data_IF_965131211808
#
_entry.id   IF_965131211808
#
_cell.length_a   1.000
_cell.length_b   1.000
_cell.length_c   1.000
_cell.angle_alpha   90.00
_cell.angle_beta   90.00
_cell.angle_gamma   90.00
#
_symmetry.space_group_name_H-M   'P 1'
#
loop_
_entity.id
_entity.type
_entity.pdbx_description
1 polymer ?
#
# COMPACT_ATOMS: atom_id res chain seq x y z
N UNK A 1 4.05 6.76 -15.57
CA UNK A 1 3.53 7.12 -14.68
C UNK A 1 2.33 7.41 -14.68
N UNK A 2 1.82 6.79 -13.30
CA UNK A 2 0.71 6.09 -12.82
C UNK A 2 0.21 7.14 -11.75
N UNK A 3 -0.05 8.87 -12.28
CA UNK A 3 -0.33 9.57 -11.54
C UNK A 3 -1.22 9.26 -10.21
N UNK A 4 -2.70 9.09 -10.46
CA UNK A 4 -3.14 8.52 -9.55
C UNK A 4 -2.86 7.84 -8.11
N UNK A 5 -2.14 7.29 -8.64
CA UNK A 5 -1.23 6.86 -7.11
C UNK A 5 -0.62 7.28 -5.88
N UNK A 6 0.24 8.96 -6.38
CA UNK A 6 0.66 9.67 -5.84
C UNK A 6 -0.13 9.98 -4.69
N UNK A 7 -1.49 10.29 -4.57
CA UNK A 7 -2.59 10.26 -3.25
C UNK A 7 -2.11 9.08 -2.02
N UNK A 8 -0.97 8.58 -2.10
CA UNK A 8 -0.88 7.63 -1.22
C UNK A 8 -0.11 7.95 -0.89
N UNK A 9 0.69 9.24 -0.88
CA UNK A 9 1.98 10.42 -0.13
C UNK A 9 0.72 10.67 0.86
N UNK A 10 -0.20 10.93 0.67
CA UNK A 10 -0.67 11.79 2.06
C UNK A 10 -0.58 10.94 3.60
N UNK A 11 -0.27 9.64 2.92
CA UNK A 11 0.02 8.54 4.33
C UNK A 11 1.14 9.28 5.22
N UNK A 12 2.29 9.45 4.29
CA UNK A 12 3.33 9.83 4.49
C UNK A 12 3.40 11.58 5.75
N UNK A 13 2.54 12.47 4.89
CA UNK A 13 2.07 13.74 5.12
C UNK A 13 1.22 13.78 6.86
N UNK A 14 0.38 12.45 6.45
CA UNK A 14 -0.49 12.23 7.24
C UNK A 14 0.34 12.18 9.11
N UNK A 15 1.34 11.00 8.68
CA UNK A 15 2.15 10.13 9.81
C UNK A 15 3.21 11.85 10.23
N UNK A 16 4.10 12.29 9.68
CA UNK A 16 4.90 13.78 9.47
C UNK A 16 3.62 14.36 10.89
N UNK A 17 2.67 14.88 10.06
CA UNK A 17 1.49 16.12 11.38
C UNK A 17 1.06 15.05 12.21
N UNK A 18 0.93 14.21 12.50
CA UNK A 18 0.42 13.37 13.60
C UNK A 18 1.53 13.02 14.51
N UNK A 19 2.80 13.18 14.34
CA UNK A 19 3.74 12.58 15.34
C UNK A 19 4.38 13.94 15.54
N UNK A 20 4.49 15.32 15.04
CA UNK A 20 4.80 16.49 14.94
C UNK A 20 4.40 17.18 14.45
N UNK A 21 3.28 18.09 14.57
CA UNK A 21 2.74 19.39 13.56
C UNK A 21 3.64 20.22 13.92
N UNK A 22 4.19 20.59 14.91
CA UNK A 22 4.95 21.65 14.74
C UNK A 22 5.96 21.48 13.91
N UNK A 23 6.52 20.49 13.81
CA UNK A 23 8.07 20.63 13.36
C UNK A 23 7.79 19.96 11.66
N UNK A 24 6.75 19.77 11.40
CA UNK A 24 6.10 19.72 9.93
C UNK A 24 6.43 21.20 9.06
N UNK A 25 6.08 22.08 9.30
CA UNK A 25 6.32 23.62 9.52
C UNK A 25 8.00 23.52 8.20
N UNK A 26 8.86 23.55 9.56
CA UNK A 26 10.08 23.53 9.72
C UNK A 26 11.08 22.17 8.54
N UNK A 27 10.17 21.22 8.21
CA UNK A 27 10.46 19.68 7.20
C UNK A 27 9.84 20.05 5.91
N UNK A 28 9.11 21.58 5.71
CA UNK A 28 8.47 20.71 4.36
C UNK A 28 9.18 20.80 3.16
N UNK A 29 10.35 21.85 3.39
CA UNK A 29 11.26 21.17 1.85
C UNK A 29 11.46 20.35 1.93
N UNK A 30 11.56 19.44 2.86
CA UNK A 30 12.34 17.81 3.17
C UNK A 30 11.37 16.90 2.72
N UNK A 31 9.72 17.07 2.77
CA UNK A 31 8.78 16.38 2.22
C UNK A 31 8.64 16.48 1.02
N UNK A 32 8.61 17.98 0.34
CA UNK A 32 8.49 17.91 -0.81
C UNK A 32 9.63 17.35 -1.62
N UNK A 33 10.78 17.39 -1.37
CA UNK A 33 12.14 16.88 -1.69
C UNK A 33 11.85 14.88 -1.90
N UNK A 34 11.35 14.49 -0.61
CA UNK A 34 10.90 13.35 -0.21
C UNK A 34 9.68 13.17 -0.93
N UNK A 35 8.35 13.68 -1.68
CA UNK A 35 7.81 13.76 -2.59
C UNK A 35 8.44 13.14 -3.87
N UNK A 36 9.11 13.91 -4.09
CA UNK A 36 9.75 13.99 -5.61
C UNK A 36 10.61 12.73 -5.56
N UNK A 37 11.58 12.63 -4.93
CA UNK A 37 12.50 11.45 -4.71
C UNK A 37 11.40 9.92 -4.60
N UNK A 38 10.69 9.79 -3.55
CA UNK A 38 9.83 8.75 -3.16
C UNK A 38 8.70 8.39 -4.32
N UNK A 39 7.83 9.50 -4.61
CA UNK A 39 6.78 9.12 -5.26
C UNK A 39 6.64 9.41 -6.94
N UNK A 40 7.56 10.48 -7.20
CA UNK A 40 8.05 10.74 -8.95
C UNK A 40 8.98 9.86 -9.55
N UNK A 41 10.36 9.92 -8.90
CA UNK A 41 11.20 9.19 -9.39
C UNK A 41 11.19 7.82 -9.03
N UNK A 42 11.74 7.31 -7.79
CA UNK A 42 11.51 5.85 -7.43
C UNK A 42 10.42 5.01 -7.68
N UNK A 43 8.63 5.27 -7.32
CA UNK A 43 7.66 4.82 -7.67
C UNK A 43 7.43 4.87 -8.88
N UNK A 44 7.43 5.80 -9.23
CA UNK A 44 6.86 6.32 -10.87
C UNK A 44 8.45 5.29 -11.82
N UNK A 45 9.49 4.87 -11.51
CA UNK A 45 10.40 4.10 -12.23
C UNK A 45 9.70 2.41 -11.76
N UNK A 46 9.18 2.25 -10.72
CA UNK A 46 8.95 1.09 -10.19
C UNK A 46 7.75 0.63 -10.86
N UNK A 47 6.99 1.42 -11.21
CA UNK A 47 5.36 1.09 -11.59
C UNK A 47 5.85 1.24 -13.29
N UNK A 48 6.59 2.14 -13.55
CA UNK A 48 6.99 1.96 -15.14
C UNK A 48 7.68 0.34 -15.15
N UNK A 49 8.77 -0.16 -14.67
CA UNK A 49 9.39 -1.76 -14.72
C UNK A 49 8.20 -2.16 -14.71
N UNK A 50 7.20 -2.28 -13.75
CA UNK A 50 5.86 -3.20 -13.24
C UNK A 50 5.19 -3.19 -14.67
N UNK A 51 4.66 -2.31 -15.25
CA UNK A 51 4.03 -2.27 -16.65
C UNK A 51 5.03 -3.30 -17.81
N UNK A 52 6.67 -2.81 -17.56
CA UNK A 52 7.42 -3.25 -18.80
C UNK A 52 7.23 -5.07 -18.72
N UNK A 53 7.17 -5.59 -17.33
CA UNK A 53 7.15 -7.11 -17.20
C UNK A 53 5.35 -7.59 -17.35
N UNK A 54 4.38 -6.90 -17.03
CA UNK A 54 2.83 -6.96 -17.51
C UNK A 54 2.91 -6.83 -18.87
N UNK A 55 3.34 -6.27 -19.52
CA UNK A 55 3.67 -5.93 -20.99
C UNK A 55 2.84 -6.94 -22.36
N UNK A 56 3.27 -7.92 -22.04
CA UNK A 56 3.00 -9.34 -22.28
C UNK A 56 1.66 -10.07 -21.98
N UNK A 57 1.35 -9.70 -21.03
CA UNK A 57 -0.23 -10.30 -20.46
C UNK A 57 -1.40 -8.85 -20.93
N UNK A 58 -0.75 -7.92 -20.53
CA UNK A 58 -2.03 -6.56 -20.52
C UNK A 58 -2.26 -6.77 -22.13
N UNK A 59 -1.35 -7.32 -23.20
CA UNK A 59 -1.95 -7.20 -24.23
C UNK A 59 -3.24 -7.88 -24.97
N UNK A 60 -3.36 -8.78 -24.00
CA UNK A 60 -4.22 -9.88 -24.16
C UNK A 60 -5.23 -9.54 -23.01
N UNK A 61 -5.67 -8.42 -22.98
CA UNK A 61 -6.69 -8.07 -22.01
C UNK A 61 -7.60 -6.71 -22.46
N UNK A 62 -8.60 -7.15 -22.34
CA UNK A 62 -9.79 -6.14 -23.06
C UNK A 62 -9.97 -4.90 -23.24
N UNK A 63 -8.95 -4.21 -21.63
CA UNK A 63 -8.71 -2.88 -21.62
C UNK A 63 -7.37 -2.31 -21.44
N UNK A 64 -6.56 -3.16 -20.83
CA UNK A 64 -5.49 -3.01 -20.24
C UNK A 64 -4.26 -3.41 -21.88
N UNK A 65 -4.69 -3.48 -22.69
CA UNK A 65 -4.13 -4.04 -23.94
C UNK A 65 -3.94 -2.48 -24.68
N UNK A 66 -4.55 -1.58 -24.20
CA UNK A 66 -4.55 0.38 -24.69
C UNK A 66 -3.25 1.13 -23.78
N UNK A 67 -3.16 -0.10 -22.88
CA UNK A 67 -1.75 1.04 -22.20
C UNK A 67 -0.64 1.44 -22.91
N UNK A 68 0.44 1.91 -22.75
CA UNK A 68 1.57 2.37 -23.33
C UNK A 68 2.21 1.63 -23.67
N UNK A 69 2.60 0.83 -23.22
CA UNK A 69 3.63 0.06 -23.84
C UNK A 69 3.10 -1.01 -24.35
N UNK A 70 1.58 -1.93 -24.30
CA UNK A 70 1.22 -3.16 -24.96
C UNK A 70 0.46 -2.26 -26.05
N UNK A 71 0.32 -1.26 -26.32
CA UNK A 71 -0.14 -0.73 -27.21
C UNK A 71 1.02 -0.01 -28.41
N UNK A 72 2.06 -0.43 -27.85
CA UNK A 72 3.44 0.16 -28.70
C UNK A 72 3.52 1.33 -29.06
N UNK A 73 2.98 2.32 -28.45
CA UNK A 73 2.98 3.41 -28.53
C UNK A 73 4.41 4.29 -27.79
N UNK A 74 4.83 3.27 -26.80
CA UNK A 74 6.33 3.11 -26.11
C UNK A 74 7.25 1.94 -26.45
N UNK A 75 8.54 1.47 -26.50
CA UNK A 75 9.04 0.70 -27.00
C UNK A 75 9.51 0.12 -25.33
N UNK A 76 9.42 -1.26 -25.52
CA UNK A 76 9.94 -1.86 -23.73
C UNK A 76 11.62 -1.46 -24.05
N UNK A 77 12.72 -1.06 -24.54
CA UNK A 77 13.82 -0.66 -24.67
C UNK A 77 13.92 0.85 -23.97
N UNK A 78 12.79 1.86 -24.32
CA UNK A 78 12.28 3.30 -23.77
C UNK A 78 11.78 3.44 -22.42
N UNK A 79 11.01 2.02 -22.35
CA UNK A 79 10.09 2.20 -21.26
C UNK A 79 11.47 1.74 -19.88
N UNK A 80 12.50 -0.06 -20.29
CA UNK A 80 13.02 0.22 -19.40
C UNK A 80 14.38 1.38 -18.98
N UNK A 81 15.31 1.95 -20.25
CA UNK A 81 15.80 2.80 -19.85
C UNK A 81 15.27 4.33 -18.92
N UNK A 82 14.22 4.72 -18.96
CA UNK A 82 13.01 5.55 -18.59
C UNK A 82 12.87 4.93 -16.93
N UNK A 83 12.74 3.85 -16.58
CA UNK A 83 12.24 3.14 -15.30
C UNK A 83 14.16 3.28 -14.46
N UNK A 84 14.90 2.49 -14.99
CA UNK A 84 15.84 2.77 -14.78
C UNK A 84 16.47 4.45 -14.04
N UNK A 85 16.61 5.27 -14.89
CA UNK A 85 16.48 6.60 -14.99
C UNK A 85 15.96 7.21 -13.43
N UNK A 86 14.83 6.57 -13.56
CA UNK A 86 14.08 7.19 -12.28
C UNK A 86 14.41 6.87 -11.38
N UNK A 87 14.71 5.24 -11.22
CA UNK A 87 15.04 4.84 -9.49
C UNK A 87 16.32 4.85 -9.34
N UNK A 88 17.36 5.60 -10.51
CA UNK A 88 18.72 5.38 -10.13
C UNK A 88 19.15 7.00 -9.68
N UNK A 89 17.78 7.80 -10.63
CA UNK A 89 18.15 9.42 -9.80
C UNK A 89 17.53 9.26 -8.62
N UNK A 90 16.55 8.66 -8.38
CA UNK A 90 15.83 8.54 -6.70
C UNK A 90 16.84 8.04 -6.08
N UNK A 91 17.38 7.04 -6.47
CA UNK A 91 18.50 6.90 -4.98
C UNK A 91 19.63 7.30 -4.83
N UNK A 92 20.31 8.05 -5.80
CA UNK A 92 21.55 8.76 -6.08
C UNK A 92 20.90 9.83 -5.09
N UNK A 93 19.52 10.45 -5.75
CA UNK A 93 18.96 12.12 -4.93
C UNK A 93 19.09 11.44 -3.35
N UNK A 94 18.66 10.32 -2.95
CA UNK A 94 18.15 9.85 -1.73
C UNK A 94 19.43 10.17 -1.07
N UNK A 95 20.64 9.47 -1.23
CA UNK A 95 21.37 9.27 -0.80
C UNK A 95 22.35 10.22 -0.11
N UNK A 96 22.50 11.63 -1.27
CA UNK A 96 22.93 12.87 -0.89
C UNK A 96 22.64 13.81 0.11
N UNK A 97 20.68 14.04 -0.09
CA UNK A 97 20.70 15.15 0.38
C UNK A 97 19.09 13.76 1.49
N UNK A 98 19.14 12.87 1.59
CA UNK A 98 18.00 12.55 2.57
C UNK A 98 18.65 11.87 3.65
N UNK A 99 18.37 11.62 4.68
CA UNK A 99 18.69 10.98 6.00
C UNK A 99 18.76 9.52 5.66
N UNK A 100 20.42 8.92 6.49
CA UNK A 100 20.61 7.24 6.56
C UNK A 100 19.01 6.36 6.93
N UNK A 101 18.34 6.84 8.02
CA UNK A 101 17.22 6.63 8.16
C UNK A 101 16.16 6.57 6.87
N UNK A 102 15.99 7.50 6.47
CA UNK A 102 14.97 7.42 5.12
C UNK A 102 15.44 6.61 3.83
N UNK A 103 16.48 6.86 3.57
CA UNK A 103 17.57 6.14 2.44
C UNK A 103 17.35 4.76 3.24
N UNK A 104 17.19 4.21 3.66
CA UNK A 104 17.10 2.54 4.53
C UNK A 104 15.80 2.62 4.44
N UNK A 105 14.93 2.84 4.59
CA UNK A 105 13.42 3.30 4.25
C UNK A 105 12.91 2.79 2.86
N UNK A 106 13.60 3.33 1.88
CA UNK A 106 13.84 3.63 0.58
C UNK A 106 14.31 2.88 -0.02
N UNK A 107 15.05 1.94 0.25
CA UNK A 107 15.78 0.81 -0.23
C UNK A 107 14.91 -0.12 -0.12
N UNK A 108 14.90 -0.63 1.14
CA UNK A 108 13.49 -1.69 1.63
C UNK A 108 12.30 -1.75 0.97
N UNK A 109 11.55 -0.22 0.72
CA UNK A 109 10.71 -0.43 -0.28
C UNK A 109 10.88 -0.61 -1.78
N UNK A 110 11.87 -0.16 -1.78
CA UNK A 110 12.33 -0.55 -3.87
C UNK A 110 12.52 -2.19 -3.66
N UNK A 111 13.11 -3.00 -2.59
CA UNK A 111 13.13 -4.55 -2.86
C UNK A 111 11.82 -4.64 -2.54
N UNK A 112 11.08 -4.38 -1.78
CA UNK A 112 9.39 -5.19 -1.77
C UNK A 112 8.24 -5.25 -2.98
N UNK A 113 8.79 -3.89 -3.81
CA UNK A 113 7.87 -3.25 -4.56
C UNK A 113 8.90 -4.47 -6.08
N UNK A 114 10.06 -4.48 -6.14
CA UNK A 114 10.72 -5.60 -7.05
C UNK A 114 9.93 -7.27 -6.83
N UNK A 115 10.67 -7.71 -5.44
CA UNK A 115 9.89 -8.70 -5.23
C UNK A 115 8.71 -8.72 -5.41
N UNK A 116 7.72 -8.00 -5.19
CA UNK A 116 6.20 -8.12 -5.62
C UNK A 116 6.07 -8.14 -7.40
N UNK A 117 6.99 -7.58 -7.99
CA UNK A 117 6.64 -7.65 -9.35
C UNK A 117 7.13 -8.71 -9.85
N UNK A 118 8.30 -9.16 -9.52
CA UNK A 118 8.87 -10.43 -10.23
C UNK A 118 8.33 -11.67 -9.67
N UNK A 119 7.93 -12.09 -8.37
CA UNK A 119 7.70 -13.57 -7.67
C UNK A 119 6.37 -13.63 -7.01
N UNK A 120 6.27 -12.28 -6.38
CA UNK A 120 4.80 -12.49 -5.44
C UNK A 120 3.51 -11.83 -5.45
N UNK A 121 3.56 -11.20 -7.29
CA UNK A 121 2.14 -10.98 -7.41
C UNK A 121 0.84 -11.91 -7.62
N UNK A 122 1.46 -13.02 -7.65
CA UNK A 122 0.69 -14.44 -8.44
C UNK A 122 0.15 -15.01 -6.85
N UNK A 123 0.88 -14.74 -6.21
CA UNK A 123 0.07 -15.13 -4.45
C UNK A 123 -0.88 -14.30 -4.25
N UNK A 124 -1.93 -14.69 -4.04
CA UNK A 124 -2.90 -13.63 -3.47
C UNK A 124 -2.84 -13.35 -2.21
N UNK A 125 -2.42 -13.91 -1.15
CA UNK A 125 -2.21 -13.51 0.43
C UNK A 125 -0.69 -12.61 0.40
N UNK A 126 0.33 -13.31 -0.10
CA UNK A 126 1.76 -12.78 0.04
C UNK A 126 1.46 -11.26 -1.09
N UNK A 127 0.85 -11.41 -2.28
CA UNK A 127 0.40 -9.80 -2.66
C UNK A 127 -0.25 -8.71 -1.91
N UNK A 128 -0.82 -9.25 -1.03
CA UNK A 128 -1.93 -8.19 0.00
C UNK A 128 -0.66 -7.84 0.83
N UNK A 129 -0.32 -8.67 1.77
CA UNK A 129 0.54 -8.60 2.67
C UNK A 129 1.96 -7.31 2.72
N UNK A 130 2.50 -7.33 0.77
CA UNK A 130 3.49 -6.83 0.10
C UNK A 130 2.91 -5.20 0.40
N UNK A 131 1.80 -5.00 -0.06
CA UNK A 131 0.45 -4.15 -0.34
C UNK A 131 0.70 -3.39 0.83
N UNK A 132 -0.25 -4.00 2.41
CA UNK A 132 0.02 -3.43 3.49
C UNK A 132 1.27 -3.10 3.77
N UNK A 133 2.53 -4.00 4.09
CA UNK A 133 4.12 -3.29 4.16
C UNK A 133 4.42 -2.12 3.37
N UNK A 134 4.21 -2.39 1.73
CA UNK A 134 4.58 -1.23 1.59
C UNK A 134 3.84 0.69 1.59
N UNK A 135 2.66 0.30 1.97
CA UNK A 135 1.87 1.35 3.00
C UNK A 135 2.44 1.81 4.37
N UNK A 136 2.90 0.07 5.27
CA UNK A 136 3.16 0.71 6.43
C UNK A 136 4.67 1.43 6.41
N UNK A 137 5.67 1.19 5.22
CA UNK A 137 6.75 2.15 5.35
C UNK A 137 6.78 3.85 5.09
N UNK A 138 5.60 3.70 3.95
CA UNK A 138 4.97 5.25 4.26
C UNK A 138 4.66 6.22 5.23
N UNK A 139 3.95 5.32 6.23
CA UNK A 139 3.68 6.00 7.85
C UNK A 139 5.43 5.94 8.62
N UNK A 140 6.38 4.55 8.18
CA UNK A 140 7.82 5.41 9.11
C UNK A 140 8.15 6.15 8.12
N UNK A 141 8.01 6.44 6.79
CA UNK A 141 8.53 7.49 6.58
C UNK A 141 8.29 8.86 6.77
N UNK A 142 7.06 8.98 6.76
CA UNK A 142 6.29 10.34 7.49
C UNK A 142 6.92 10.62 9.05
N UNK A 143 7.15 9.77 9.69
CA UNK A 143 7.12 9.67 10.95
C UNK A 143 9.05 9.87 11.13
N UNK A 144 9.65 9.37 10.64
CA UNK A 144 11.44 9.37 10.59
C UNK A 144 11.43 11.13 9.61
N UNK A 145 11.01 11.66 8.79
CA UNK A 145 10.95 13.05 8.11
C UNK A 145 10.70 13.61 9.19
N UNK A 146 10.15 13.66 10.53
CA UNK A 146 10.22 14.92 11.61
C UNK A 146 11.02 14.61 12.69
N UNK A 147 11.86 13.16 12.80
CA UNK A 147 12.82 12.81 13.56
C UNK A 147 11.97 12.28 14.42
N UNK A 148 10.71 12.10 14.36
CA UNK A 148 10.05 10.97 15.36
C UNK A 148 10.60 9.73 15.35
N UNK A 149 10.01 8.83 16.63
CA UNK A 149 10.57 7.71 16.61
C UNK A 149 8.99 6.99 16.96
N UNK A 150 8.43 5.79 16.29
CA UNK A 150 7.41 4.66 16.59
C UNK A 150 8.43 3.66 17.02
N UNK A 151 7.10 3.34 18.06
CA UNK A 151 7.37 1.71 18.74
C UNK A 151 7.55 0.54 17.35
N UNK A 152 7.99 -0.79 17.56
CA UNK A 152 7.97 -1.68 16.76
C UNK A 152 6.66 -2.49 17.18
N UNK A 153 6.08 -2.47 18.04
CA UNK A 153 4.75 -2.60 18.00
C UNK A 153 3.32 -2.02 17.44
N UNK A 154 3.97 -0.52 18.13
CA UNK A 154 2.53 0.25 16.36
C UNK A 154 2.56 -0.09 15.11
N UNK A 155 4.00 0.23 14.74
CA UNK A 155 4.17 -0.46 13.40
C UNK A 155 3.77 -1.53 12.74
N UNK A 156 3.92 -2.71 13.65
CA UNK A 156 3.57 -4.17 13.33
C UNK A 156 2.09 -4.22 13.60
N UNK A 157 1.00 -3.38 14.15
CA UNK A 157 -0.15 -3.56 14.71
C UNK A 157 -0.60 -2.04 13.33
N UNK A 158 -0.33 -1.43 12.71
CA UNK A 158 -0.40 -0.96 11.37
C UNK A 158 -0.37 -2.08 10.16
N UNK A 159 0.57 -2.57 10.59
CA UNK A 159 0.65 -3.68 9.27
C UNK A 159 0.05 -4.68 9.72
N UNK A 160 -0.82 -4.90 10.57
CA UNK A 160 -1.64 -6.22 10.83
C UNK A 160 -2.97 -5.84 10.17
N UNK A 161 -3.27 -4.46 10.60
CA UNK A 161 -4.38 -3.87 10.45
C UNK A 161 -4.16 -3.77 9.18
N UNK A 162 -3.74 -3.11 8.22
CA UNK A 162 -3.84 -2.85 6.95
C UNK A 162 -4.04 -3.98 6.04
N UNK A 163 -3.08 -5.40 6.59
CA UNK A 163 -2.88 -6.42 5.75
C UNK A 163 -4.54 -7.32 6.46
N UNK A 164 -5.27 -7.21 7.30
CA UNK A 164 -6.65 -7.31 7.77
C UNK A 164 -7.14 -6.73 6.78
N UNK A 165 -7.82 -4.86 6.40
CA UNK A 165 -8.22 -4.46 6.06
C UNK A 165 -7.86 -4.74 4.18
N UNK A 166 -7.38 -5.33 4.11
CA UNK A 166 -6.75 -5.62 2.24
C UNK A 166 -7.85 -7.31 2.16
N UNK A 167 -7.29 -8.05 3.01
CA UNK A 167 -8.40 -9.23 3.00
C UNK A 167 -9.63 -9.16 3.06
N UNK A 168 -10.04 -8.90 3.47
CA UNK A 168 -11.41 -8.31 3.96
C UNK A 168 -12.12 -7.25 2.87
N UNK A 169 -11.25 -6.28 2.45
CA UNK A 169 -11.52 -6.07 0.75
C UNK A 169 -11.92 -6.86 -0.70
N UNK A 170 -10.55 -7.96 -0.17
CA UNK A 170 -10.24 -8.57 -1.40
C UNK A 170 -11.66 -9.60 -1.31
N UNK A 171 -12.03 -10.12 0.18
CA UNK A 171 -13.10 -11.25 0.57
C UNK A 171 -14.41 -10.80 0.31
N UNK A 172 -14.76 -9.05 0.16
CA UNK A 172 -16.14 -8.43 -0.47
C UNK A 172 -15.95 -8.46 -1.61
N UNK A 173 -15.12 -8.26 -2.54
CA UNK A 173 -14.96 -8.03 -4.34
C UNK A 173 -14.86 -9.32 -5.21
N UNK A 174 -14.14 -9.96 -4.53
CA UNK A 174 -13.19 -11.39 -5.19
C UNK A 174 -13.86 -12.33 -4.83
N UNK A 175 -14.34 -12.83 -3.68
CA UNK A 175 -14.70 -13.81 -3.51
C UNK A 175 -15.91 -14.51 -4.17
N UNK A 176 -16.58 -14.91 -5.29
CA UNK A 176 -17.86 -15.13 -5.59
C UNK A 176 -18.60 -16.46 -4.44
N UNK A 177 -19.55 -16.32 -3.77
CA UNK A 177 -20.05 -16.69 -2.96
C UNK A 177 -20.28 -17.96 -3.14
N UNK A 178 -20.45 -18.72 -4.29
CA UNK A 178 -20.94 -19.95 -5.05
C UNK A 178 -19.54 -21.20 -5.84
N UNK A 179 -18.39 -20.10 -5.83
CA UNK A 179 -17.69 -20.95 -6.39
C UNK A 179 -15.82 -21.21 -5.66
N UNK A 180 -15.97 -20.81 -4.42
CA UNK A 180 -15.06 -20.77 -3.67
C UNK A 180 -14.70 -22.09 -2.52
N UNK A 181 -13.85 -23.23 -2.77
CA UNK A 181 -13.78 -24.16 -1.67
C UNK A 181 -13.70 -23.15 0.11
N UNK A 182 -14.67 -24.24 0.44
CA UNK A 182 -14.77 -23.61 1.88
C UNK A 182 -13.68 -23.32 2.88
N UNK A 183 -12.49 -24.20 2.64
CA UNK A 183 -10.90 -23.38 3.22
C UNK A 183 -11.27 -22.21 3.15
N UNK A 184 -10.96 -21.37 1.48
CA UNK A 184 -10.25 -20.12 1.40
C UNK A 184 -11.56 -19.42 2.18
N UNK A 185 -12.64 -19.56 2.41
CA UNK A 185 -13.36 -18.81 3.12
C UNK A 185 -12.78 -18.39 4.69
N UNK A 186 -12.58 -19.78 5.54
CA UNK A 186 -11.65 -19.89 6.86
C UNK A 186 -10.55 -19.38 6.72
N UNK A 187 -9.79 -19.44 6.40
CA UNK A 187 -8.51 -18.34 5.86
C UNK A 187 -8.34 -17.65 6.47
N UNK A 188 -9.46 -16.60 5.48
CA UNK A 188 -9.74 -15.62 5.56
C UNK A 188 -9.96 -14.44 6.76
N UNK A 189 -11.01 -15.57 6.76
CA UNK A 189 -11.93 -15.12 8.30
C UNK A 189 -10.72 -15.02 9.91
N UNK A 190 -10.07 -16.24 9.55
CA UNK A 190 -8.55 -16.31 10.49
C UNK A 190 -7.71 -15.26 10.33
N UNK A 191 -7.13 -14.85 8.73
CA UNK A 191 -6.36 -13.58 8.94
C UNK A 191 -7.00 -12.37 9.26
N UNK A 192 -8.47 -11.74 9.44
CA UNK A 192 -8.80 -11.16 10.10
C UNK A 192 -8.84 -10.83 11.63
N UNK A 193 -9.75 -12.31 12.12
CA UNK A 193 -9.64 -12.64 13.50
C UNK A 193 -7.98 -12.46 14.20
N UNK A 194 -6.99 -12.80 13.28
CA UNK A 194 -6.07 -12.75 13.84
C UNK A 194 -5.33 -11.35 13.72
N UNK A 195 -5.43 -10.73 12.76
CA UNK A 195 -5.07 -9.67 12.43
C UNK A 195 -6.07 -8.76 13.75
N UNK A 196 -7.25 -8.22 13.68
CA UNK A 196 -7.86 -7.97 14.81
C UNK A 196 -7.11 -7.77 16.00
N UNK A 197 -7.12 -9.29 16.85
CA UNK A 197 -6.68 -9.52 17.85
C UNK A 197 -5.23 -9.38 18.27
N UNK A 198 -4.17 -9.20 17.02
CA UNK A 198 -3.09 -8.60 17.30
C UNK A 198 -2.72 -7.39 17.71
N UNK A 199 -3.66 -6.49 16.61
CA UNK A 199 -3.88 -4.86 16.88
C UNK A 199 -4.20 -4.80 18.30
N UNK A 200 -5.64 -5.34 19.14
CA UNK A 200 -6.14 -4.80 20.28
C UNK A 200 -4.70 -5.44 20.93
N UNK A 201 -4.36 -6.21 21.42
CA UNK A 201 -2.99 -6.65 21.83
C UNK A 201 -2.03 -5.64 22.28
N UNK A 202 -1.48 -5.71 21.14
CA UNK A 202 -0.36 -4.16 21.02
C UNK A 202 -0.31 -3.09 21.00
N UNK A 203 -1.82 -2.62 21.02
CA UNK A 203 -2.64 -1.70 21.48
C UNK A 203 -2.20 -1.18 22.98
N UNK A 204 -3.06 -2.29 23.33
CA UNK A 204 -3.34 -2.96 25.27
C UNK A 204 -1.35 -2.36 25.67
N UNK A 205 -0.95 -3.28 25.14
CA UNK A 205 0.37 -2.97 25.68
C UNK A 205 1.48 -1.82 25.39
N UNK A 206 1.00 -1.10 24.21
CA UNK A 206 1.88 0.16 23.90
C UNK A 206 1.33 1.60 24.62
N UNK A 207 0.20 1.26 25.60
CA UNK A 207 -0.37 2.84 26.44
C UNK A 207 -1.09 3.75 25.51
N UNK A 208 -1.24 2.97 24.41
CA UNK A 208 -1.95 4.09 22.97
C UNK A 208 -3.39 3.42 23.65
N UNK A 209 -4.06 2.54 24.48
CA UNK A 209 -5.52 2.05 24.58
C UNK A 209 -6.77 2.59 24.44
N UNK A 210 -6.26 4.31 24.96
CA UNK A 210 -7.16 5.11 25.33
C UNK A 210 -7.40 6.12 23.77
N UNK A 211 -6.33 6.04 23.09
CA UNK A 211 -6.47 7.22 21.61
C UNK A 211 -7.80 7.02 20.99
N UNK A 212 -8.78 7.79 21.10
CA UNK A 212 -10.01 8.02 20.38
C UNK A 212 -9.72 7.59 18.55
N UNK A 213 -8.74 7.67 17.85
CA UNK A 213 -8.19 7.61 16.82
C UNK A 213 -8.24 6.57 16.39
N UNK A 214 -7.52 5.64 17.26
CA UNK A 214 -7.15 4.03 16.96
C UNK A 214 -8.77 3.44 17.16
N UNK A 215 -9.04 3.02 18.75
CA UNK A 215 -10.43 2.69 18.84
C UNK A 215 -10.84 2.75 18.00
N UNK A 216 -11.36 4.27 17.11
CA UNK A 216 -12.33 4.47 16.20
C UNK A 216 -12.17 4.02 14.88
N UNK A 217 -10.80 3.92 14.35
CA UNK A 217 -10.50 2.56 13.37
C UNK A 217 -10.24 0.97 13.82
N UNK A 218 -10.06 0.56 15.05
CA UNK A 218 -10.50 -0.77 14.91
C UNK A 218 -12.21 -1.50 14.85
N UNK A 219 -12.84 -0.42 15.64
CA UNK A 219 -14.36 -0.34 15.23
C UNK A 219 -14.85 -0.28 13.75
N UNK A 220 -14.16 0.32 13.30
CA UNK A 220 -14.35 0.80 11.73
C UNK A 220 -13.42 -0.82 11.02
N UNK A 221 -13.02 -1.06 11.44
CA UNK A 221 -12.00 -2.39 11.01
C UNK A 221 -13.07 -3.75 10.93
N UNK A 222 -13.69 -3.63 12.30
CA UNK A 222 -14.89 -4.66 12.80
C UNK A 222 -15.87 -4.51 12.08
N UNK A 223 -16.08 -3.56 11.41
CA UNK A 223 -17.62 -3.10 10.77
C UNK A 223 -17.06 -3.94 9.56
N UNK A 224 -16.38 -3.55 8.75
CA UNK A 224 -15.73 -4.39 7.72
C UNK A 224 -15.86 -5.54 7.25
N UNK A 225 -14.94 -6.22 9.11
CA UNK A 225 -15.27 -7.52 9.10
C UNK A 225 -16.17 -8.40 8.85
N UNK A 226 -17.74 -8.12 9.49
CA UNK A 226 -18.66 -8.02 9.75
C UNK A 226 -19.56 -7.75 8.55
N UNK A 227 -19.54 -6.85 7.93
CA UNK A 227 -19.91 -6.90 6.45
C UNK A 227 -19.57 -7.76 5.52
N UNK A 228 -18.47 -8.28 5.56
CA UNK A 228 -17.59 -9.17 4.61
C UNK A 228 -18.30 -10.66 5.10
N UNK A 229 -18.71 -11.15 5.79
CA UNK A 229 -19.73 -12.09 6.18
C UNK A 229 -21.28 -11.71 6.15
N UNK A 230 -21.74 -11.09 6.25
CA UNK A 230 -23.17 -10.50 6.17
C UNK A 230 -23.23 -10.02 4.52
N UNK A 231 -24.30 -11.48 4.16
CA UNK A 231 -24.50 -11.68 2.84
C UNK A 231 -25.57 -10.37 2.34
N UNK A 232 -26.46 -10.02 3.32
CA UNK A 232 -27.23 -8.61 2.73
C UNK A 232 -26.57 -7.21 2.90
N UNK A 233 -25.28 -7.09 3.43
CA UNK A 233 -24.50 -6.20 3.64
C UNK A 233 -23.75 -5.71 1.79
N UNK A 234 -22.95 -7.24 1.42
CA UNK A 234 -22.63 -7.10 0.18
C UNK A 234 -22.32 -5.88 -0.85
N UNK A 235 -23.80 -6.29 -0.94
CA UNK A 235 -24.48 -4.90 -1.71
C UNK A 235 -24.45 -3.89 -2.03
N UNK A 236 -24.52 -3.75 -0.54
CA UNK A 236 -24.50 -1.85 -0.44
C UNK A 236 -23.04 -1.49 -0.43
N UNK A 237 -22.41 -2.20 -0.07
CA UNK A 237 -21.15 -1.94 0.87
C UNK A 237 -20.31 -2.01 -1.17
N UNK A 238 -20.78 -2.87 -1.67
CA UNK A 238 -20.44 -2.56 -3.23
C UNK A 238 -20.89 -1.07 -3.94
N UNK A 239 -22.14 -0.72 -3.55
CA UNK A 239 -22.70 0.56 -4.28
C UNK A 239 -22.08 1.65 -3.57
N UNK A 240 -21.61 1.42 -2.56
CA UNK A 240 -20.88 2.66 -1.51
C UNK A 240 -19.56 2.83 -1.68
N UNK A 241 -18.54 1.65 -2.07
CA UNK A 241 -16.86 1.74 -2.43
C UNK A 241 -16.82 1.82 -3.74
N UNK A 242 -17.75 1.37 -5.47
CA UNK A 242 -17.52 1.28 -6.06
C UNK A 242 -18.95 2.26 -7.05
N UNK A 243 -18.54 3.29 -7.51
CA UNK A 243 -18.78 4.54 -8.36
C UNK A 243 -18.09 3.11 -9.68
N UNK A 244 -19.39 2.71 -10.36
CA UNK A 244 -18.76 1.39 -11.88
C UNK A 244 -17.96 0.21 -11.59
N UNK A 245 -18.47 -1.13 -11.03
CA UNK A 245 -19.01 -2.28 -11.37
C UNK A 245 -19.86 -2.97 -11.85
N UNK A 246 -20.29 -1.85 -13.37
CA UNK A 246 -21.19 -2.23 -14.16
C UNK A 246 -20.77 -1.56 -15.45
N UNK A 247 -19.81 -2.82 -16.36
CA UNK A 247 -19.99 -2.88 -17.51
C UNK A 247 -19.16 -4.39 -17.53
N UNK A 248 -20.00 -5.73 -17.44
CA UNK A 248 -19.33 -6.75 -18.39
C UNK A 248 -20.63 -7.01 -19.57
#
# INVERSE_FOLDING_TARGET
MRFHFHISFITVVVAAFSYSPVAVVNVLPMLLLCYLVFNVLIYGGLYTFNDIIDAKADSQHPIKKMRAIPAGKVSVVAAANFSALLILSGISIAYYYLSSNVFSILLLFIGLNFAYTLYFKHIIYLNLAIVAGTHTLRLLLGITLVDATISPGVLIAFYCLLFGIATTIHSLFNLKPYEEPYYTKYHVLFIQLASFLIVGLLQFYSNYFLSLPVVALEIFYLVLIICSYASVLQPYIARVFMVKLKNV
#
